data_IF_256100298404
#
_entry.id   IF_256100298404
#
_cell.length_a   1.000
_cell.length_b   1.000
_cell.length_c   1.000
_cell.angle_alpha   90.00
_cell.angle_beta   90.00
_cell.angle_gamma   90.00
#
_symmetry.space_group_name_H-M   'P 1'
#
loop_
_entity.id
_entity.type
_entity.pdbx_description
1 polymer ?
#
# COMPACT_ATOMS: atom_id res chain seq x y z
N UNK A 1 1.42 8.64 -4.87
CA UNK A 1 1.64 7.89 -3.70
C UNK A 1 1.22 8.36 -2.01
N UNK A 2 0.24 7.73 -1.45
CA UNK A 2 0.44 8.15 -0.02
C UNK A 2 0.21 7.05 0.97
N UNK A 3 1.16 6.63 1.96
CA UNK A 3 1.23 6.32 3.13
C UNK A 3 0.73 6.30 4.13
N UNK A 4 0.06 5.41 5.20
CA UNK A 4 -0.05 5.62 6.68
C UNK A 4 0.65 4.40 7.00
N UNK A 5 1.15 4.34 8.16
CA UNK A 5 1.89 3.42 8.99
C UNK A 5 1.00 4.19 10.23
N UNK A 6 0.30 2.66 10.80
CA UNK A 6 -0.12 2.20 11.76
C UNK A 6 -0.03 2.41 13.21
N UNK A 7 -0.27 2.42 14.19
CA UNK A 7 0.50 2.05 15.47
C UNK A 7 0.62 -0.03 15.90
N UNK A 8 -0.51 -0.13 14.75
CA UNK A 8 -0.48 -1.79 14.68
C UNK A 8 0.44 -2.25 13.91
N UNK A 9 1.78 -1.78 13.44
CA UNK A 9 2.45 -2.28 12.07
C UNK A 9 1.75 -2.09 10.81
N UNK A 10 0.10 -2.16 11.06
CA UNK A 10 0.04 -1.78 9.79
C UNK A 10 0.01 -0.95 8.61
N UNK A 11 -0.13 -1.09 7.12
CA UNK A 11 0.54 0.39 6.29
C UNK A 11 -0.65 0.24 5.18
N UNK A 12 -1.08 1.62 5.71
CA UNK A 12 -2.50 1.74 4.64
C UNK A 12 -1.82 2.27 3.07
N UNK A 13 -2.27 2.20 2.69
CA UNK A 13 -1.89 2.84 1.03
C UNK A 13 -2.81 3.02 0.05
N UNK A 14 -2.99 4.35 -0.35
CA UNK A 14 -3.69 5.04 -1.35
C UNK A 14 -2.63 5.90 -2.51
N UNK A 15 -2.72 4.85 -4.01
CA UNK A 15 -1.88 5.30 -4.91
C UNK A 15 -3.10 5.27 -5.90
N UNK A 16 -2.90 6.50 -7.00
CA UNK A 16 -3.69 6.74 -8.10
C UNK A 16 -2.38 6.78 -9.43
N UNK A 17 -2.91 6.06 -10.10
CA UNK A 17 -1.95 5.45 -11.42
C UNK A 17 -2.85 5.30 -12.85
N UNK A 18 -2.76 5.90 -14.07
CA UNK A 18 -3.28 5.75 -15.20
C UNK A 18 -4.89 5.73 -15.07
N UNK A 19 -5.19 6.88 -14.19
CA UNK A 19 -6.80 7.06 -14.01
C UNK A 19 -7.63 5.99 -13.05
N UNK A 20 -6.91 4.71 -12.52
CA UNK A 20 -7.17 3.70 -11.63
C UNK A 20 -6.45 4.36 -9.96
N UNK A 21 -7.55 3.68 -9.25
CA UNK A 21 -6.57 3.96 -7.48
C UNK A 21 -6.69 2.84 -6.99
N UNK A 22 -6.01 2.71 -6.19
CA UNK A 22 -5.55 1.27 -5.38
C UNK A 22 -5.91 2.21 -3.95
N UNK A 23 -6.30 1.09 -3.37
CA UNK A 23 -6.95 1.73 -1.68
C UNK A 23 -6.67 -0.13 -1.13
N UNK A 24 -5.20 0.13 -0.46
CA UNK A 24 -4.73 -1.27 -0.11
C UNK A 24 -4.67 -1.08 1.35
N UNK A 25 -4.77 -2.05 2.14
CA UNK A 25 -4.22 -1.97 3.34
C UNK A 25 -2.83 -3.63 3.13
N UNK A 26 -1.80 -3.19 4.12
CA UNK A 26 -1.02 -4.50 4.50
C UNK A 26 -0.71 -4.54 5.72
N UNK A 27 -0.60 -6.01 6.30
CA UNK A 27 -0.72 -6.37 7.88
C UNK A 27 1.57 -6.80 7.47
N UNK A 28 1.65 -6.04 6.70
CA UNK A 28 3.34 -6.62 6.86
C UNK A 28 4.21 -5.85 6.19
N UNK A 29 5.20 -5.24 5.71
CA UNK A 29 6.22 -4.49 4.97
C UNK A 29 6.34 -5.59 4.09
N UNK A 30 6.36 -7.38 4.17
CA UNK A 30 6.73 -7.74 2.85
C UNK A 30 5.59 -8.13 1.86
N UNK A 31 4.28 -7.74 2.42
CA UNK A 31 2.97 -7.81 1.91
C UNK A 31 3.24 -6.24 0.61
N UNK A 32 3.59 -5.13 1.44
CA UNK A 32 3.54 -3.82 0.70
C UNK A 32 4.80 -3.71 -0.55
N UNK A 33 5.87 -4.81 -0.15
CA UNK A 33 6.86 -4.73 -0.88
C UNK A 33 6.21 -6.10 -2.07
N UNK A 34 5.59 -6.88 -2.12
CA UNK A 34 5.43 -7.46 -3.41
C UNK A 34 4.61 -7.12 -4.04
N UNK A 35 3.52 -6.15 -3.47
CA UNK A 35 2.49 -5.73 -4.34
C UNK A 35 2.89 -4.32 -5.21
N UNK A 36 4.14 -3.23 -4.72
CA UNK A 36 4.81 -2.65 -5.42
C UNK A 36 5.68 -3.42 -6.30
N UNK A 37 6.41 -4.65 -6.30
CA UNK A 37 7.22 -4.78 -7.19
C UNK A 37 6.09 -5.81 -8.47
N UNK A 38 4.91 -6.13 -7.70
CA UNK A 38 3.69 -6.80 -8.88
C UNK A 38 3.00 -5.42 -10.03
N UNK A 39 2.93 -4.32 -9.39
CA UNK A 39 2.27 -2.81 -10.56
C UNK A 39 3.30 -2.94 -11.42
#
# INVERSE_FOLDING_TARGET
MVLHYLEDGSITMKLNMGGKTFNEIFYSEIEYKKFILSL
#
